data_IF_306391653408
#
_entry.id   IF_306391653408
#
_cell.length_a   1.000
_cell.length_b   1.000
_cell.length_c   1.000
_cell.angle_alpha   90.00
_cell.angle_beta   90.00
_cell.angle_gamma   90.00
#
_symmetry.space_group_name_H-M   'P 1'
#
loop_
_entity.id
_entity.type
_entity.pdbx_description
1 polymer ?
#
# COMPACT_ATOMS: atom_id res chain seq x y z
N UNK A 1 -17.47 -19.59 -16.98
CA UNK A 1 -16.29 -18.96 -17.56
C UNK A 1 -15.41 -18.12 -17.03
N UNK A 2 -14.51 -19.17 -17.37
CA UNK A 2 -13.13 -18.75 -16.66
C UNK A 2 -12.42 -17.77 -17.58
N UNK A 3 -12.59 -16.22 -16.83
CA UNK A 3 -11.74 -15.39 -17.37
C UNK A 3 -10.18 -15.61 -17.15
N UNK A 4 -9.72 -15.77 -18.38
CA UNK A 4 -8.36 -15.11 -18.33
C UNK A 4 -7.58 -14.06 -17.54
N UNK A 5 -7.03 -13.78 -16.68
CA UNK A 5 -6.56 -12.53 -15.74
C UNK A 5 -5.36 -12.18 -17.16
N UNK A 6 -5.72 -11.12 -17.75
CA UNK A 6 -4.44 -10.90 -18.50
C UNK A 6 -3.30 -10.40 -18.00
N UNK A 7 -2.24 -10.92 -19.10
CA UNK A 7 -0.98 -10.57 -17.54
C UNK A 7 -0.99 -9.06 -17.81
N UNK A 8 -0.99 -8.83 -16.83
CA UNK A 8 -1.26 -7.28 -16.82
C UNK A 8 0.26 -6.79 -16.84
N UNK A 9 0.44 -6.07 -17.85
CA UNK A 9 2.19 -6.00 -18.47
C UNK A 9 2.61 -5.03 -17.19
N UNK A 10 3.69 -5.04 -17.02
CA UNK A 10 4.56 -4.34 -15.67
C UNK A 10 4.55 -2.95 -16.22
N UNK A 11 3.66 -1.87 -15.85
CA UNK A 11 3.43 -0.82 -15.87
C UNK A 11 5.21 -0.19 -15.72
N UNK A 12 5.65 -0.56 -14.63
CA UNK A 12 7.09 0.35 -14.18
C UNK A 12 8.56 -0.30 -15.02
N UNK A 13 8.85 0.73 -14.98
CA UNK A 13 10.46 0.44 -15.81
C UNK A 13 11.45 1.11 -14.45
N UNK A 14 12.76 0.74 -14.11
CA UNK A 14 13.67 1.16 -14.35
C UNK A 14 14.18 1.65 -15.17
N UNK A 15 14.82 3.19 -14.76
CA UNK A 15 15.77 4.40 -15.72
C UNK A 15 16.10 5.62 -15.45
N UNK A 16 16.18 6.22 -16.33
CA UNK A 16 16.84 7.55 -15.69
C UNK A 16 16.48 8.46 -15.42
N UNK A 17 16.76 9.37 -14.14
CA UNK A 17 16.26 10.94 -14.40
C UNK A 17 15.87 12.13 -15.53
N UNK A 18 16.91 11.91 -16.23
CA UNK A 18 16.59 12.80 -17.48
C UNK A 18 15.38 12.19 -18.12
N UNK A 19 14.79 11.38 -18.40
CA UNK A 19 13.73 10.82 -18.93
C UNK A 19 12.72 11.63 -18.62
N UNK A 20 12.41 11.97 -17.22
CA UNK A 20 11.22 12.22 -16.48
C UNK A 20 11.26 13.41 -16.09
N UNK A 21 11.90 14.32 -16.26
CA UNK A 21 12.25 15.83 -16.19
C UNK A 21 12.36 15.54 -14.03
N UNK A 22 12.76 15.08 -13.56
CA UNK A 22 13.21 14.88 -12.20
C UNK A 22 14.28 15.76 -11.63
N UNK A 23 14.19 16.51 -10.83
CA UNK A 23 15.73 17.50 -9.91
C UNK A 23 16.30 16.22 -9.26
N UNK A 24 17.35 15.42 -9.80
CA UNK A 24 18.42 14.57 -8.88
C UNK A 24 18.58 15.40 -7.63
N UNK A 25 18.92 16.50 -7.33
CA UNK A 25 19.00 16.80 -5.84
C UNK A 25 17.84 16.59 -5.01
N UNK A 26 17.14 16.67 -5.80
CA UNK A 26 15.36 16.48 -4.11
C UNK A 26 15.62 15.17 -4.12
N UNK A 27 15.45 14.00 -4.73
CA UNK A 27 16.13 12.21 -4.48
C UNK A 27 17.16 12.02 -3.65
N UNK A 28 18.43 13.04 -3.81
CA UNK A 28 19.55 13.27 -3.01
C UNK A 28 19.53 13.36 -1.65
N UNK A 29 18.64 14.49 -1.79
CA UNK A 29 18.15 15.26 -0.16
C UNK A 29 17.12 14.52 0.31
N UNK A 30 15.98 13.33 -0.28
CA UNK A 30 15.20 12.35 0.34
C UNK A 30 16.21 11.16 0.93
N UNK A 31 17.09 10.52 0.00
CA UNK A 31 18.31 9.33 0.50
C UNK A 31 18.83 10.10 1.89
N UNK A 32 19.08 11.13 1.66
CA UNK A 32 19.73 11.89 3.05
C UNK A 32 19.53 11.77 4.44
N UNK A 33 17.70 12.37 3.58
CA UNK A 33 17.08 12.43 4.97
C UNK A 33 16.18 11.29 5.44
N UNK A 34 16.47 9.67 4.91
CA UNK A 34 16.24 8.60 5.11
C UNK A 34 17.17 8.00 5.98
N UNK A 35 18.34 8.17 5.59
CA UNK A 35 20.07 7.66 6.25
C UNK A 35 19.70 8.62 7.55
N UNK A 36 19.87 9.84 7.84
CA UNK A 36 19.81 10.63 8.62
C UNK A 36 18.59 9.99 9.73
N UNK A 37 17.65 9.62 9.35
CA UNK A 37 16.60 9.57 10.51
C UNK A 37 16.53 7.87 10.93
N UNK A 38 17.73 6.92 10.12
CA UNK A 38 18.08 5.84 10.61
C UNK A 38 19.05 5.87 11.59
N UNK A 39 20.09 6.88 11.49
CA UNK A 39 20.91 7.27 11.70
C UNK A 39 20.71 7.73 14.02
N UNK A 40 19.49 8.93 13.80
CA UNK A 40 18.95 9.13 14.60
C UNK A 40 17.95 8.33 15.54
N UNK A 41 17.71 7.00 15.24
CA UNK A 41 17.34 5.59 15.77
C UNK A 41 15.90 6.14 15.61
N UNK A 42 15.38 6.53 14.50
CA UNK A 42 13.73 7.12 14.56
C UNK A 42 13.39 6.01 14.10
N UNK A 43 13.84 4.95 13.15
CA UNK A 43 13.02 3.22 12.50
C UNK A 43 14.65 2.51 11.96
N UNK A 44 14.45 1.24 11.96
CA UNK A 44 16.16 0.32 12.12
C UNK A 44 16.42 0.68 10.33
N UNK A 45 15.38 0.88 9.70
CA UNK A 45 15.51 0.64 8.47
C UNK A 45 14.33 0.84 7.26
N UNK A 46 14.53 1.55 6.28
CA UNK A 46 13.30 1.52 5.07
C UNK A 46 14.23 0.96 3.73
N UNK A 47 12.91 0.83 2.63
CA UNK A 47 12.60 0.81 1.48
C UNK A 47 11.97 1.87 1.18
N UNK A 48 12.19 2.76 0.00
CA UNK A 48 12.10 3.64 -0.75
C UNK A 48 11.79 3.33 -2.33
N UNK A 49 10.63 3.87 -3.11
CA UNK A 49 10.71 4.11 -4.47
C UNK A 49 10.16 4.83 -5.20
N UNK A 50 10.40 5.86 -5.81
CA UNK A 50 10.20 7.28 -6.80
C UNK A 50 9.92 6.82 -7.93
N UNK A 51 8.79 6.67 -8.66
CA UNK A 51 8.23 6.53 -10.15
C UNK A 51 7.85 7.65 -10.88
N UNK A 52 8.15 8.14 -11.89
CA UNK A 52 6.95 8.98 -12.16
C UNK A 52 6.89 8.25 -13.84
N UNK A 53 6.25 8.93 -14.71
CA UNK A 53 5.80 8.32 -16.04
C UNK A 53 6.13 6.52 -16.56
N UNK A 54 5.40 5.76 -15.29
CA UNK A 54 5.80 4.44 -15.20
C UNK A 54 7.77 4.09 -15.06
N UNK A 55 8.54 5.03 -14.91
CA UNK A 55 9.83 5.26 -14.84
C UNK A 55 10.42 5.09 -13.20
N UNK A 56 10.52 4.24 -13.20
CA UNK A 56 11.14 3.85 -11.58
C UNK A 56 13.22 4.55 -11.64
N UNK A 57 12.93 6.26 -10.73
CA UNK A 57 13.72 6.66 -10.89
C UNK A 57 14.85 6.76 -9.12
N UNK A 58 14.08 6.04 -8.61
CA UNK A 58 15.07 5.90 -7.12
C UNK A 58 14.53 4.49 -6.80
N UNK A 59 15.25 3.67 -6.24
CA UNK A 59 14.70 2.17 -5.60
C UNK A 59 15.77 2.08 -4.72
N UNK A 60 15.64 2.21 -3.04
CA UNK A 60 16.91 2.23 -1.86
C UNK A 60 16.71 1.23 -1.15
N UNK A 61 17.19 0.35 -0.70
CA UNK A 61 16.86 -0.11 1.10
C UNK A 61 18.40 0.21 2.07
N UNK A 62 17.53 0.98 2.94
CA UNK A 62 18.72 1.96 3.94
C UNK A 62 18.27 0.83 5.20
N UNK A 63 19.28 0.76 6.29
CA UNK A 63 19.46 0.30 7.51
C UNK A 63 19.74 -0.86 7.52
N UNK A 64 18.96 -1.68 8.94
CA UNK A 64 18.04 -2.83 8.85
C UNK A 64 16.74 -3.42 8.92
N UNK A 65 16.88 -4.46 8.22
CA UNK A 65 15.35 -5.43 8.62
C UNK A 65 14.80 -5.55 9.76
N UNK A 66 16.06 -6.07 10.28
CA UNK A 66 16.04 -6.64 11.34
C UNK A 66 17.32 -5.88 12.70
N UNK A 67 17.19 -5.44 13.95
CA UNK A 67 18.06 -4.88 14.65
C UNK A 67 17.89 -5.58 15.90
N UNK A 68 17.03 -6.01 16.22
CA UNK A 68 16.80 -6.60 17.41
C UNK A 68 16.28 -8.69 17.70
N UNK A 69 17.01 -9.13 18.08
CA UNK A 69 18.71 -8.57 18.79
C UNK A 69 19.52 -8.27 18.33
N UNK A 70 20.47 -8.09 18.61
CA UNK A 70 21.81 -7.24 17.54
C UNK A 70 22.51 -8.70 17.16
N UNK A 71 22.48 -9.92 17.56
CA UNK A 71 23.10 -11.31 17.17
C UNK A 71 22.44 -11.63 16.29
N UNK A 72 20.97 -10.67 15.63
CA UNK A 72 20.05 -11.73 14.78
C UNK A 72 19.98 -10.43 13.40
N UNK A 73 20.96 -9.65 13.36
CA UNK A 73 20.72 -8.70 12.39
C UNK A 73 21.34 -8.85 11.03
N UNK A 74 19.98 -8.38 10.25
CA UNK A 74 19.96 -8.08 8.90
C UNK A 74 19.50 -7.17 8.04
N UNK A 75 20.54 -7.01 7.39
CA UNK A 75 20.17 -5.61 6.22
C UNK A 75 19.25 -5.43 5.31
N UNK A 76 18.49 -4.17 5.36
CA UNK A 76 17.04 -4.15 4.30
C UNK A 76 17.95 -4.35 2.74
N UNK A 77 16.82 -4.98 2.42
CA UNK A 77 16.39 -5.52 0.92
C UNK A 77 15.82 -4.31 0.47
N UNK A 78 15.26 -4.94 -1.31
CA UNK A 78 14.88 -4.53 -2.03
C UNK A 78 13.16 -4.92 -1.58
N UNK A 79 14.23 -6.04 -1.57
CA UNK A 79 12.65 -7.62 -1.76
C UNK A 79 12.12 -7.78 -0.02
N UNK A 80 12.94 -6.84 1.01
CA UNK A 80 11.94 -7.59 2.24
C UNK A 80 11.02 -7.58 2.74
N UNK A 81 10.30 -8.44 2.78
CA UNK A 81 8.74 -8.70 3.11
C UNK A 81 8.62 -7.62 4.25
N UNK A 82 7.47 -7.03 4.23
CA UNK A 82 7.33 -5.95 5.86
C UNK A 82 5.76 -6.24 5.90
N UNK A 83 5.15 -6.34 7.45
CA UNK A 83 4.05 -6.67 7.54
C UNK A 83 2.88 -5.12 7.57
N UNK A 84 2.38 -4.82 6.56
CA UNK A 84 1.84 -3.78 5.79
C UNK A 84 0.96 -2.87 6.31
N UNK A 85 0.24 -3.95 7.75
CA UNK A 85 -0.41 -3.12 8.30
C UNK A 85 -2.22 -2.41 7.59
N UNK A 86 -2.36 -1.38 7.94
CA UNK A 86 -3.32 -0.67 7.49
C UNK A 86 -3.23 -0.37 5.73
N UNK A 87 -2.31 -0.40 5.35
CA UNK A 87 -2.41 -0.42 4.10
C UNK A 87 -3.05 -1.43 2.83
N UNK A 88 -3.42 -2.69 3.88
CA UNK A 88 -3.81 -4.21 3.18
C UNK A 88 -5.49 -3.51 2.92
N UNK A 89 -6.11 -2.78 3.92
CA UNK A 89 -7.17 -1.84 3.75
C UNK A 89 -7.39 -1.54 1.66
N UNK A 90 -6.52 -0.86 1.67
CA UNK A 90 -7.06 0.19 0.41
C UNK A 90 -6.91 -1.07 -0.40
N UNK A 91 -5.29 -2.09 -0.80
CA UNK A 91 -4.70 -2.65 -1.55
C UNK A 91 -5.70 -4.26 -1.86
N UNK A 92 -5.95 -4.71 -0.40
CA UNK A 92 -6.61 -5.56 -0.63
C UNK A 92 -8.41 -5.50 -0.47
N UNK A 93 -8.88 -5.19 0.44
CA UNK A 93 -9.99 -5.05 0.58
C UNK A 93 -10.39 -4.63 -0.04
N UNK A 94 -10.50 -2.90 0.01
CA UNK A 94 -11.47 -2.11 -0.92
C UNK A 94 -11.41 -2.93 -2.28
N UNK A 95 -10.10 -3.35 -2.59
CA UNK A 95 -10.24 -4.11 -4.00
C UNK A 95 -10.78 -4.99 -4.17
N UNK A 96 -10.85 -5.76 -3.29
CA UNK A 96 -11.72 -6.96 -3.69
C UNK A 96 -13.35 -6.84 -3.18
N UNK A 97 -13.22 -5.44 -2.77
CA UNK A 97 -15.17 -5.20 -2.78
C UNK A 97 -15.77 -4.70 -3.73
N UNK A 98 -14.36 -3.89 -4.86
CA UNK A 98 -14.44 -3.36 -5.61
C UNK A 98 -14.89 -4.48 -7.19
N UNK A 99 -14.00 -6.03 -7.17
CA UNK A 99 -13.89 -6.84 -8.00
C UNK A 99 -15.83 -7.13 -7.97
N UNK A 100 -15.75 -7.19 -6.78
CA UNK A 100 -17.51 -7.87 -6.70
C UNK A 100 -18.52 -7.25 -7.14
N UNK A 101 -18.20 -5.46 -6.93
CA UNK A 101 -18.96 -4.93 -7.64
C UNK A 101 -19.03 -4.64 -9.06
N UNK A 102 -17.64 -5.14 -9.71
CA UNK A 102 -18.09 -5.08 -11.21
C UNK A 102 -18.58 -6.30 -11.61
N UNK A 103 -18.36 -7.24 -10.79
CA UNK A 103 -19.70 -8.50 -10.96
C UNK A 103 -20.27 -8.69 -11.09
N UNK A 104 -21.12 -7.37 -10.08
CA UNK A 104 -22.56 -7.36 -9.95
C UNK A 104 -23.09 -8.05 -8.32
N UNK A 105 -22.00 -8.15 -7.53
CA UNK A 105 -22.42 -9.65 -6.46
C UNK A 105 -22.89 -8.21 -5.51
N UNK A 106 -22.28 -7.13 -5.50
CA UNK A 106 -22.59 -6.17 -4.49
C UNK A 106 -22.73 -4.84 -5.13
N UNK A 107 -23.74 -4.32 -4.45
CA UNK A 107 -23.47 -2.26 -5.26
C UNK A 107 -23.27 -1.95 -3.00
N UNK A 108 -22.71 -0.46 -3.92
CA UNK A 108 -22.11 -0.09 -2.77
C UNK A 108 -22.98 0.95 -1.88
N UNK A 109 -24.59 1.10 -2.05
CA UNK A 109 -25.64 1.33 -1.34
C UNK A 109 -26.32 0.31 -0.88
N UNK A 110 -25.69 -0.75 -0.70
CA UNK A 110 -26.42 -1.81 0.18
C UNK A 110 -26.61 -1.73 1.20
N UNK A 111 -26.71 -2.23 2.27
CA UNK A 111 -26.83 -2.19 3.77
C UNK A 111 -25.97 -2.96 4.45
N UNK A 112 -25.20 -2.90 4.79
CA UNK A 112 -24.00 -4.17 5.48
C UNK A 112 -24.68 -5.33 6.24
N UNK A 113 -26.19 -5.22 6.73
CA UNK A 113 -27.07 -6.57 6.76
C UNK A 113 -27.81 -7.16 6.12
N UNK A 114 -27.53 -6.69 4.77
CA UNK A 114 -27.56 -7.68 3.72
C UNK A 114 -26.81 -9.04 3.63
N UNK A 115 -25.41 -8.56 4.07
CA UNK A 115 -24.08 -9.59 4.10
C UNK A 115 -23.91 -10.00 5.36
N UNK A 116 -24.14 -9.39 6.75
CA UNK A 116 -23.64 -10.07 7.57
C UNK A 116 -25.06 -9.35 8.41
N UNK A 117 -26.02 -10.33 8.78
CA UNK A 117 -27.15 -10.17 9.62
C UNK A 117 -26.68 -10.13 10.87
N UNK A 118 -26.25 -10.15 11.64
CA UNK A 118 -25.94 -9.56 12.49
C UNK A 118 -25.72 -8.61 13.21
N UNK A 119 -25.43 -7.89 11.74
CA UNK A 119 -24.80 -6.70 12.05
C UNK A 119 -26.18 -5.32 11.99
N UNK A 120 -26.90 -5.63 13.40
CA UNK A 120 -27.91 -4.90 13.68
C UNK A 120 -27.43 -3.90 15.04
N UNK A 121 -28.53 -3.50 15.61
CA UNK A 121 -28.50 -2.55 16.63
C UNK A 121 -28.16 -1.14 16.57
N UNK A 122 -28.52 0.00 17.34
CA UNK A 122 -27.82 1.54 17.57
C UNK A 122 -28.07 2.14 15.81
N UNK A 123 -29.04 1.80 14.67
CA UNK A 123 -28.81 2.40 13.63
C UNK A 123 -28.18 1.77 12.58
N UNK A 124 -27.10 1.03 12.66
CA UNK A 124 -26.23 -0.26 12.33
C UNK A 124 -27.31 -0.34 10.75
N UNK A 125 -28.51 -0.70 10.80
CA UNK A 125 -29.08 -1.10 9.46
C UNK A 125 -28.96 -0.13 8.09
N UNK A 126 -28.68 1.15 9.09
CA UNK A 126 -28.51 2.24 7.32
C UNK A 126 -27.08 2.35 7.10
N UNK A 127 -26.27 1.41 7.40
CA UNK A 127 -24.87 2.01 7.15
C UNK A 127 -25.16 0.93 6.22
N UNK A 128 -24.41 1.12 4.61
CA UNK A 128 -24.59 0.79 3.92
C UNK A 128 -22.58 0.66 3.62
N UNK A 129 -22.28 -0.13 2.79
CA UNK A 129 -20.81 -1.24 2.28
C UNK A 129 -20.04 0.13 2.12
N UNK A 130 -20.81 1.94 1.02
CA UNK A 130 -19.87 2.69 1.18
C UNK A 130 -19.58 3.31 1.98
N UNK A 131 -20.54 3.27 3.40
CA UNK A 131 -19.88 4.05 4.51
C UNK A 131 -19.01 3.30 5.22
N UNK A 132 -18.77 1.71 4.94
CA UNK A 132 -17.09 1.11 5.11
C UNK A 132 -16.29 1.63 4.63
N UNK A 133 -16.28 1.61 3.46
CA UNK A 133 -15.03 1.91 2.12
C UNK A 133 -14.80 3.08 3.23
N UNK A 134 -15.40 4.54 3.21
CA UNK A 134 -15.23 6.10 3.33
C UNK A 134 -14.93 6.44 5.08
N UNK A 135 -14.87 5.12 5.86
CA UNK A 135 -15.14 5.16 7.27
C UNK A 135 -16.06 6.54 7.90
N UNK A 136 -17.47 6.05 7.36
CA UNK A 136 -18.36 7.27 7.90
C UNK A 136 -19.66 6.33 7.81
N UNK A 137 -19.17 4.77 8.83
CA UNK A 137 -20.21 3.95 9.47
C UNK A 137 -20.25 4.32 10.83
N UNK A 138 -19.44 5.12 11.03
CA UNK A 138 -19.24 5.57 13.28
C UNK A 138 -18.98 4.10 13.70
N UNK A 139 -18.28 3.68 13.41
CA UNK A 139 -17.44 2.60 13.92
C UNK A 139 -16.18 3.16 13.92
#
# INVERSE_FOLDING_TARGET
MGGDVESVECVLRHGNLEDVEMDPSRLKEASAFIKKAISEKAFPGAVFLVARNGTVVAHEACGEAVSIPPELSKPMKLDTIFDTGSVTKPVATATSLMILLEKGKVLLDDPVNLYIPEYTGGGKEKTTLHNLLTHTAGL
#
